data_IF_956309300341
#
_entry.id   IF_956309300341
#
_cell.length_a   1.000
_cell.length_b   1.000
_cell.length_c   1.000
_cell.angle_alpha   90.00
_cell.angle_beta   90.00
_cell.angle_gamma   90.00
#
_symmetry.space_group_name_H-M   'P 1'
#
loop_
_entity.id
_entity.type
_entity.pdbx_description
1 polymer ?
#
# COMPACT_ATOMS: atom_id res chain seq x y z
N UNK A 1 58.49 -5.05 -14.72
CA UNK A 1 57.98 -4.09 -15.04
C UNK A 1 56.23 -5.03 -15.54
N UNK A 2 55.71 -6.08 -15.38
CA UNK A 2 54.61 -7.03 -15.84
C UNK A 2 53.86 -6.39 -14.63
N UNK A 3 54.55 -6.93 -13.26
CA UNK A 3 53.86 -7.35 -12.03
C UNK A 3 53.28 -6.26 -11.47
N UNK A 4 53.75 -4.73 -11.83
CA UNK A 4 52.98 -3.67 -11.09
C UNK A 4 51.77 -3.71 -12.47
N UNK A 5 52.08 -3.64 -13.56
CA UNK A 5 50.92 -3.40 -14.31
C UNK A 5 49.58 -4.39 -14.40
N UNK A 6 49.99 -5.01 -13.73
CA UNK A 6 48.94 -6.64 -13.29
C UNK A 6 48.36 -5.95 -11.94
N UNK A 7 49.02 -5.70 -10.88
CA UNK A 7 48.15 -5.22 -9.97
C UNK A 7 47.63 -3.96 -10.03
N UNK A 8 48.33 -3.23 -10.93
CA UNK A 8 46.97 -1.90 -10.85
C UNK A 8 45.79 -1.91 -11.54
N UNK A 9 45.82 -2.85 -13.01
CA UNK A 9 45.09 -2.69 -13.21
C UNK A 9 43.93 -3.90 -12.62
N UNK A 10 44.20 -4.47 -11.99
CA UNK A 10 43.90 -5.69 -11.37
C UNK A 10 42.88 -4.15 -9.92
N UNK A 11 43.59 -3.60 -9.25
CA UNK A 11 42.89 -2.44 -8.88
C UNK A 11 41.75 -1.74 -8.93
N UNK A 12 42.27 -1.17 -10.68
CA UNK A 12 41.06 -0.37 -11.19
C UNK A 12 39.70 -1.14 -11.50
N UNK A 13 40.29 -2.61 -11.95
CA UNK A 13 38.99 -3.22 -12.21
C UNK A 13 38.08 -3.40 -11.25
N UNK A 14 38.27 -3.93 -9.55
CA UNK A 14 37.75 -3.55 -8.31
C UNK A 14 36.81 -2.27 -8.67
N UNK A 15 37.60 -1.20 -8.14
CA UNK A 15 37.36 0.24 -8.32
C UNK A 15 35.89 0.90 -9.30
N UNK A 16 36.63 0.04 -9.89
CA UNK A 16 35.38 -0.09 -11.40
C UNK A 16 34.09 -0.53 -11.18
N UNK A 17 34.09 -1.93 -10.52
CA UNK A 17 33.26 -2.58 -10.33
C UNK A 17 32.21 -2.11 -8.61
N UNK A 18 32.86 -1.64 -8.06
CA UNK A 18 32.41 -1.12 -6.65
C UNK A 18 31.86 0.20 -7.09
N UNK A 19 32.20 1.00 -8.02
CA UNK A 19 31.57 2.11 -8.54
C UNK A 19 30.34 2.10 -9.35
N UNK A 20 30.37 1.42 -9.84
CA UNK A 20 29.08 0.83 -10.88
C UNK A 20 28.11 0.09 -10.08
N UNK A 21 28.52 -0.89 -9.46
CA UNK A 21 27.22 -1.56 -8.48
C UNK A 21 26.78 -0.41 -7.49
N UNK A 22 27.32 1.12 -6.69
CA UNK A 22 27.13 1.91 -6.12
C UNK A 22 25.92 2.61 -6.95
N UNK A 23 26.36 2.74 -8.31
CA UNK A 23 25.38 3.51 -8.93
C UNK A 23 24.27 3.00 -9.09
N UNK A 24 24.41 1.51 -9.69
CA UNK A 24 23.14 0.87 -9.90
C UNK A 24 22.27 0.86 -8.81
N UNK A 25 22.91 0.49 -7.33
CA UNK A 25 21.79 0.57 -6.08
C UNK A 25 21.60 1.89 -5.76
N UNK A 26 22.21 3.18 -5.94
CA UNK A 26 21.03 4.48 -6.15
C UNK A 26 19.91 4.62 -7.07
N UNK A 27 20.25 4.52 -8.49
CA UNK A 27 19.37 4.47 -9.42
C UNK A 27 17.90 3.58 -9.02
N UNK A 28 18.41 2.31 -8.57
CA UNK A 28 16.98 1.49 -8.14
C UNK A 28 16.97 2.29 -7.02
N UNK A 29 17.31 2.82 -6.01
CA UNK A 29 16.42 3.13 -4.82
C UNK A 29 16.06 3.89 -5.76
N UNK A 30 16.47 5.47 -6.08
CA UNK A 30 15.45 6.36 -6.38
C UNK A 30 14.29 5.45 -7.51
N UNK A 31 14.60 4.36 -7.83
CA UNK A 31 12.81 4.43 -8.89
C UNK A 31 12.57 3.57 -7.86
N UNK A 32 12.53 3.35 -7.05
CA UNK A 32 11.66 2.36 -5.91
C UNK A 32 11.02 3.95 -5.13
N UNK A 33 11.61 4.74 -4.72
CA UNK A 33 11.29 5.43 -4.16
C UNK A 33 9.61 6.74 -4.60
N UNK A 34 9.62 6.00 -6.14
CA UNK A 34 8.54 6.66 -6.72
C UNK A 34 7.66 5.59 -6.30
N UNK A 35 8.11 4.58 -6.24
CA UNK A 35 6.82 3.43 -6.49
C UNK A 35 5.80 3.68 -4.90
N UNK A 36 7.07 3.82 -4.15
CA UNK A 36 6.65 3.80 -2.99
C UNK A 36 5.57 5.11 -2.38
N UNK A 37 6.43 6.20 -3.27
CA UNK A 37 5.58 7.24 -2.66
C UNK A 37 3.81 7.21 -3.37
N UNK A 38 3.87 6.34 -4.64
CA UNK A 38 2.28 5.59 -5.08
C UNK A 38 1.54 4.77 -4.33
N UNK A 39 2.21 3.89 -3.93
CA UNK A 39 1.67 2.77 -2.90
C UNK A 39 1.00 3.43 -1.53
N UNK A 40 2.08 4.51 -1.11
CA UNK A 40 1.45 5.48 -0.15
C UNK A 40 0.15 6.02 -0.43
N UNK A 41 0.38 6.85 -1.46
CA UNK A 41 -0.88 7.55 -2.16
C UNK A 41 -2.41 6.94 -2.36
N UNK A 42 -1.81 5.42 -2.93
CA UNK A 42 -2.97 4.46 -3.40
C UNK A 42 -4.08 4.50 -1.84
N UNK A 43 -2.77 3.82 -1.03
CA UNK A 43 -3.40 3.34 0.36
C UNK A 43 -3.66 4.90 0.97
N UNK A 44 -3.45 5.84 1.29
CA UNK A 44 -4.14 7.12 1.90
C UNK A 44 -5.31 7.07 0.98
N UNK A 45 -5.86 7.03 -0.30
CA UNK A 45 -7.02 7.10 -0.89
C UNK A 45 -7.80 5.92 -0.36
N UNK A 46 -7.79 4.76 -0.89
CA UNK A 46 -8.26 3.37 0.02
C UNK A 46 -9.08 3.64 1.67
N UNK A 47 -7.90 4.29 2.09
CA UNK A 47 -8.35 4.48 3.10
C UNK A 47 -9.74 5.36 3.55
N UNK A 48 -8.99 6.82 2.85
CA UNK A 48 -10.44 7.55 2.84
C UNK A 48 -11.76 7.08 2.27
N UNK A 49 -12.01 6.30 1.25
CA UNK A 49 -13.13 5.78 0.44
C UNK A 49 -13.77 4.96 1.57
N UNK A 50 -12.79 3.65 2.10
CA UNK A 50 -13.43 2.96 3.64
C UNK A 50 -14.30 3.47 4.77
N UNK A 51 -13.31 4.72 4.94
CA UNK A 51 -14.13 5.65 5.95
C UNK A 51 -15.12 6.72 5.60
N UNK A 52 -15.43 6.76 4.17
CA UNK A 52 -16.29 7.55 3.46
C UNK A 52 -17.68 6.73 3.40
N UNK A 53 -17.37 5.51 2.91
CA UNK A 53 -18.14 4.20 3.01
C UNK A 53 -19.11 3.35 4.22
N UNK A 54 -18.01 3.64 5.22
CA UNK A 54 -18.32 3.25 6.37
C UNK A 54 -19.06 4.43 7.24
N UNK A 55 -18.77 5.96 7.03
CA UNK A 55 -19.60 6.77 7.61
C UNK A 55 -21.05 6.56 6.68
N UNK A 56 -21.21 6.58 5.49
CA UNK A 56 -22.14 6.08 4.62
C UNK A 56 -23.38 5.36 5.17
N UNK A 57 -22.60 4.29 5.35
CA UNK A 57 -23.79 2.90 5.76
C UNK A 57 -24.12 3.20 7.54
N UNK A 58 -23.12 3.52 8.61
CA UNK A 58 -23.34 3.81 9.33
C UNK A 58 -24.58 4.40 9.75
N UNK A 59 -24.76 5.93 9.20
CA UNK A 59 -25.73 6.43 9.03
C UNK A 59 -27.01 6.06 8.88
N UNK A 60 -27.22 5.13 8.00
CA UNK A 60 -28.28 4.19 7.78
C UNK A 60 -28.40 3.30 8.51
N UNK A 61 -27.92 2.63 9.30
CA UNK A 61 -27.65 1.82 10.17
C UNK A 61 -27.95 0.27 9.49
N UNK A 62 -27.23 0.27 8.25
CA UNK A 62 -27.35 -1.28 7.30
C UNK A 62 -26.33 -1.07 6.08
N UNK A 63 -25.70 -2.17 5.92
CA UNK A 63 -24.60 -1.79 4.52
C UNK A 63 -25.21 -3.04 3.78
N UNK A 64 -25.74 -2.76 2.54
CA UNK A 64 -26.51 -3.86 1.30
C UNK A 64 -24.93 -4.77 1.29
N UNK A 65 -25.30 -5.97 0.79
CA UNK A 65 -24.05 -6.92 0.11
C UNK A 65 -23.30 -6.71 -0.77
N UNK A 66 -23.52 -5.99 -1.59
CA UNK A 66 -22.30 -5.01 -3.05
C UNK A 66 -21.86 -4.14 -2.19
N UNK A 67 -22.24 -3.06 -0.98
CA UNK A 67 -21.71 -2.65 -0.91
C UNK A 67 -20.24 -3.00 0.69
N UNK A 68 -20.65 -4.21 1.11
CA UNK A 68 -19.94 -5.25 1.96
C UNK A 68 -18.80 -5.46 0.97
N UNK A 69 -19.08 -6.07 -0.02
CA UNK A 69 -18.17 -6.53 -1.17
C UNK A 69 -17.13 -5.90 -1.26
N UNK A 70 -17.78 -4.62 -1.91
CA UNK A 70 -17.10 -3.44 -2.32
C UNK A 70 -15.80 -3.08 -1.42
N UNK A 71 -16.33 -2.90 -0.19
CA UNK A 71 -15.57 -2.18 0.89
C UNK A 71 -14.96 -3.69 1.30
N UNK A 72 -15.26 -5.04 1.07
CA UNK A 72 -13.79 -6.15 1.48
C UNK A 72 -12.97 -5.88 0.99
N UNK A 73 -13.22 -5.74 -0.56
CA UNK A 73 -12.02 -5.56 -1.63
C UNK A 73 -11.22 -4.60 -1.19
N UNK A 74 -11.57 -3.11 -1.37
CA UNK A 74 -10.57 -1.79 -0.85
C UNK A 74 -9.99 -2.47 0.43
N UNK A 75 -10.33 -2.97 1.48
CA UNK A 75 -9.70 -3.34 2.63
C UNK A 75 -8.47 -4.18 2.26
N UNK A 76 -8.87 -5.43 1.32
CA UNK A 76 -7.94 -6.34 0.92
C UNK A 76 -6.41 -5.69 0.28
N UNK A 77 -6.93 -4.71 -0.32
CA UNK A 77 -6.20 -4.18 -1.07
C UNK A 77 -4.69 -2.94 -0.41
N UNK A 78 -6.09 -2.34 0.61
CA UNK A 78 -5.54 -1.66 1.39
C UNK A 78 -4.41 -2.03 2.89
N UNK A 79 -5.01 -3.30 3.00
CA UNK A 79 -3.90 -4.79 3.71
C UNK A 79 -2.59 -4.70 3.15
N UNK A 80 -2.64 -5.05 1.87
CA UNK A 80 -1.82 -6.00 0.86
C UNK A 80 -0.60 -4.28 0.52
N UNK A 81 -0.99 -3.36 0.87
CA UNK A 81 0.07 -2.17 0.90
C UNK A 81 1.12 -1.65 2.14
N UNK A 82 1.02 -2.60 2.85
CA UNK A 82 1.62 -2.76 4.67
C UNK A 82 1.20 -1.70 5.33
N UNK A 83 0.46 -2.43 6.47
CA UNK A 83 -0.78 -1.78 7.32
C UNK A 83 -0.28 -1.30 8.54
N UNK A 84 -1.26 -0.53 9.20
CA UNK A 84 -1.17 -0.15 10.48
C UNK A 84 -1.86 -0.26 11.55
N UNK A 85 -3.15 -1.04 11.19
CA UNK A 85 -4.30 -1.77 11.57
C UNK A 85 -5.30 -1.01 12.41
N UNK A 86 -5.01 0.71 11.49
CA UNK A 86 -6.09 1.93 11.85
C UNK A 86 -7.45 1.32 11.01
N UNK A 87 -7.56 0.71 10.21
CA UNK A 87 -9.40 0.72 9.51
C UNK A 87 -9.66 -0.44 9.86
N UNK A 88 -9.28 -1.81 10.71
CA UNK A 88 -9.51 -2.75 10.85
C UNK A 88 -10.85 -2.64 11.83
N UNK A 89 -10.98 -1.73 12.43
CA UNK A 89 -12.16 -1.72 13.53
C UNK A 89 -13.32 -1.36 12.27
N UNK A 90 -12.83 -0.40 11.80
CA UNK A 90 -13.90 0.21 10.43
C UNK A 90 -14.10 -0.89 10.20
N UNK A 91 -13.66 -1.82 9.45
CA UNK A 91 -13.65 -2.97 8.50
C UNK A 91 -14.71 -4.41 9.32
N UNK A 92 -14.30 -4.29 10.76
CA UNK A 92 -14.97 -5.31 11.37
C UNK A 92 -16.86 -4.74 11.54
N UNK A 93 -16.74 -3.50 12.06
CA UNK A 93 -17.67 -2.81 12.15
C UNK A 93 -19.19 -2.73 11.33
N UNK A 94 -18.39 -2.57 9.79
CA UNK A 94 -19.11 -3.03 8.41
C UNK A 94 -19.55 -4.51 8.39
N UNK A 95 -18.84 -5.32 9.46
CA UNK A 95 -19.43 -6.41 8.82
C UNK A 95 -20.68 -6.66 9.62
N UNK A 96 -20.34 -6.21 10.73
CA UNK A 96 -21.31 -6.49 11.82
C UNK A 96 -23.05 -5.42 11.60
N UNK A 97 -22.57 -4.37 10.26
CA UNK A 97 -24.40 -3.95 10.10
C UNK A 97 -25.29 -4.89 9.37
N UNK A 98 -26.32 -4.69 9.30
CA UNK A 98 -27.05 -5.90 8.87
C UNK A 98 -27.22 -5.60 7.35
N UNK A 99 -27.81 -6.31 6.50
CA UNK A 99 -27.35 -6.15 5.07
C UNK A 99 -29.10 -6.15 4.34
N UNK A 100 -29.75 -5.97 5.26
CA UNK A 100 -31.19 -5.49 4.62
C UNK A 100 -31.60 -3.64 5.43
N UNK A 101 -32.23 -3.13 4.57
CA UNK A 101 -32.57 -1.94 5.35
C UNK A 101 -33.46 -1.69 6.53
N UNK A 102 -33.32 -1.39 7.58
CA UNK A 102 -34.28 -0.93 8.63
C UNK A 102 -35.80 -0.63 7.77
N UNK A 103 -36.83 -1.41 8.52
CA UNK A 103 -38.33 -1.12 7.75
C UNK A 103 -38.04 0.35 8.55
N UNK A 104 -38.72 1.58 7.61
CA UNK A 104 -39.22 2.84 7.99
C UNK A 104 -40.49 2.45 9.18
N UNK A 105 -40.35 2.86 10.89
CA UNK A 105 -41.39 2.51 11.62
C UNK A 105 -42.84 3.94 10.90
N UNK A 106 -43.62 3.40 10.26
CA UNK A 106 -44.36 3.92 9.59
C UNK A 106 -45.05 4.68 10.60
N UNK A 107 -44.89 6.06 10.98
CA UNK A 107 -45.49 7.02 12.20
C UNK A 107 -46.25 7.47 11.08
#
# INVERSE_FOLDING_TARGET
MDEWIKEYWIKTLFGGIISAFGALTIWIKKKFKRSEAVEKGVQALLRNEIIKEYNHWLEKEYCPIYAKDNIKNMYTQYHGLGQNGVIDKVYEEILDLPTEKPKEKER
#
